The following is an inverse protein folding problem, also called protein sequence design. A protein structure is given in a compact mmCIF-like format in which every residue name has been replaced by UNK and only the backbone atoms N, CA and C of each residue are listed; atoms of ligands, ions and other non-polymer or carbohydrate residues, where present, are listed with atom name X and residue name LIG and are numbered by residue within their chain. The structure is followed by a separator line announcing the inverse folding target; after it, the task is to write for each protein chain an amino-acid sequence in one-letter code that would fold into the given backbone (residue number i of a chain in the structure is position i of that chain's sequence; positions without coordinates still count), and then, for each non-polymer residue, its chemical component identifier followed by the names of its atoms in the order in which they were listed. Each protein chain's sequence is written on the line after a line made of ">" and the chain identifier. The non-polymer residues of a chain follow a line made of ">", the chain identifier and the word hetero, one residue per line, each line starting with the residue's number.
data_IF_149659788995
#
_entry.id   IF_149659788995
#
_cell.length_a   1.000
_cell.length_b   1.000
_cell.length_c   1.000
_cell.angle_alpha   90.00
_cell.angle_beta   90.00
_cell.angle_gamma   90.00
#
_symmetry.space_group_name_H-M   'P 1'
#
loop_
_entity.id
_entity.type
_entity.pdbx_description
1 polymer ?
#
# COMPACT_ATOMS: atom_id res chain seq x y z
N UNK A 1 -13.69 19.52 -18.60
CA UNK A 1 -15.12 19.16 -18.09
C UNK A 1 -15.16 18.07 -18.56
N UNK A 2 -15.34 16.59 -17.86
CA UNK A 2 -15.33 15.29 -18.20
C UNK A 2 -16.74 15.64 -18.49
N UNK A 3 -17.60 14.44 -19.37
CA UNK A 3 -18.84 14.90 -19.87
C UNK A 3 -19.61 13.70 -18.89
N UNK A 4 -20.25 13.95 -18.02
CA UNK A 4 -21.04 13.14 -17.19
C UNK A 4 -21.61 11.95 -18.79
N UNK A 5 -21.73 10.66 -18.17
CA UNK A 5 -22.22 9.96 -18.69
C UNK A 5 -24.01 10.39 -18.59
N UNK A 6 -24.22 10.77 -20.07
CA UNK A 6 -25.91 11.48 -19.95
C UNK A 6 -26.69 10.22 -20.19
N UNK A 7 -26.08 9.24 -20.49
CA UNK A 7 -27.28 7.72 -20.91
C UNK A 7 -26.70 6.65 -19.98
N UNK A 8 -26.98 5.56 -19.73
CA UNK A 8 -26.60 4.35 -19.35
C UNK A 8 -25.86 3.77 -20.09
N UNK A 9 -24.16 2.86 -19.82
CA UNK A 9 -23.26 2.66 -20.54
C UNK A 9 -22.28 1.92 -19.93
N UNK A 10 -21.22 1.60 -20.89
CA UNK A 10 -19.53 0.92 -20.08
C UNK A 10 -18.96 1.75 -19.57
N UNK A 11 -18.53 1.60 -18.40
CA UNK A 11 -17.47 2.63 -17.82
C UNK A 11 -16.35 1.93 -17.00
N UNK A 12 -14.87 2.13 -17.55
CA UNK A 12 -14.33 1.43 -16.20
C UNK A 12 -13.57 2.04 -15.04
N UNK A 13 -13.76 1.04 -14.30
CA UNK A 13 -13.49 1.80 -12.83
C UNK A 13 -12.68 0.62 -12.38
N UNK A 14 -11.58 1.24 -11.50
CA UNK A 14 -11.01 0.50 -10.05
C UNK A 14 -11.64 0.48 -9.48
N UNK A 15 -11.40 -0.63 -8.53
CA UNK A 15 -12.39 -1.10 -7.40
C UNK A 15 -11.79 -2.02 -6.20
N UNK A 16 -11.52 -0.88 -5.17
CA UNK A 16 -10.78 -1.41 -3.90
C UNK A 16 -11.77 -2.16 -2.81
N UNK A 17 -11.89 -3.43 -3.10
CA UNK A 17 -12.43 -3.89 -1.26
C UNK A 17 -11.74 -3.90 -0.27
N UNK A 18 -12.08 -3.67 0.93
CA UNK A 18 -11.28 -3.77 2.04
C UNK A 18 -12.33 -4.44 3.18
N UNK A 19 -11.78 -5.91 3.25
CA UNK A 19 -12.60 -6.58 4.88
C UNK A 19 -11.44 -6.27 6.26
N UNK A 20 -12.53 -6.70 6.88
CA UNK A 20 -11.42 -6.98 8.65
C UNK A 20 -10.83 -8.32 8.58
N UNK A 21 -10.01 -8.58 8.70
CA UNK A 21 -9.55 -10.15 9.00
C UNK A 21 -9.85 -10.34 10.33
N UNK A 22 -10.28 -12.01 10.24
CA UNK A 22 -11.25 -12.72 11.01
C UNK A 22 -12.29 -12.30 11.80
N UNK A 23 -12.87 -11.52 11.31
CA UNK A 23 -14.41 -10.65 11.70
C UNK A 23 -15.42 -11.54 12.15
N UNK A 24 -15.25 -12.53 11.23
CA UNK A 24 -16.31 -13.67 11.71
C UNK A 24 -15.86 -14.52 13.08
N UNK A 25 -14.62 -14.34 13.31
CA UNK A 25 -14.15 -15.51 14.41
C UNK A 25 -14.62 -14.29 15.65
N UNK A 26 -14.24 -12.66 15.65
CA UNK A 26 -14.64 -12.22 16.62
C UNK A 26 -16.29 -11.87 16.91
N UNK A 27 -16.79 -11.60 15.65
CA UNK A 27 -18.18 -11.92 15.70
C UNK A 27 -19.31 -13.26 16.62
N UNK A 28 -18.23 -14.05 16.86
CA UNK A 28 -19.02 -15.73 17.02
C UNK A 28 -18.28 -15.43 18.66
N UNK A 29 -17.42 -14.55 19.72
CA UNK A 29 -16.59 -14.61 20.65
C UNK A 29 -17.43 -13.50 21.28
N UNK A 30 -17.47 -12.38 20.62
CA UNK A 30 -17.94 -11.22 21.62
C UNK A 30 -19.48 -10.83 21.61
N UNK A 31 -19.82 -10.37 22.43
CA UNK A 31 -20.99 -10.26 22.83
C UNK A 31 -21.62 -8.98 21.28
N UNK A 32 -22.83 -9.24 21.38
CA UNK A 32 -24.05 -8.50 20.01
C UNK A 32 -23.45 -6.76 20.11
N UNK A 33 -23.02 -6.69 21.17
CA UNK A 33 -22.88 -4.64 21.68
C UNK A 33 -21.01 -4.23 21.04
N UNK A 34 -20.51 -5.56 22.02
CA UNK A 34 -19.31 -5.59 21.35
C UNK A 34 -18.54 -5.36 20.11
N UNK A 35 -19.33 -6.07 19.75
CA UNK A 35 -19.04 -6.19 17.99
C UNK A 35 -19.22 -5.30 17.14
N UNK A 36 -20.58 -4.44 17.55
CA UNK A 36 -21.38 -3.17 17.01
C UNK A 36 -19.87 -2.16 17.30
N UNK A 37 -19.70 -2.74 18.19
CA UNK A 37 -18.51 -1.07 18.87
C UNK A 37 -17.25 -1.29 17.93
N UNK A 38 -17.02 -2.59 17.86
CA UNK A 38 -16.34 -3.07 16.79
C UNK A 38 -15.85 -2.63 15.48
N UNK A 39 -17.14 -2.70 15.11
CA UNK A 39 -17.30 -2.74 13.59
C UNK A 39 -17.90 -0.95 13.24
N UNK A 40 -18.12 -0.08 14.14
CA UNK A 40 -18.15 1.62 14.38
C UNK A 40 -16.90 1.89 14.37
N UNK A 41 -15.96 1.51 15.48
CA UNK A 41 -14.68 1.81 14.81
C UNK A 41 -13.83 1.80 13.72
N UNK A 42 -14.07 0.30 13.11
CA UNK A 42 -13.37 -0.17 11.73
C UNK A 42 -14.68 0.92 10.74
N UNK A 43 -15.46 1.37 10.72
CA UNK A 43 -15.90 1.86 9.89
C UNK A 43 -15.45 3.95 9.91
N UNK A 44 -15.54 3.76 10.95
CA UNK A 44 -14.75 5.65 11.58
C UNK A 44 -13.50 5.32 10.75
N UNK A 45 -12.77 4.29 11.09
CA UNK A 45 -11.71 4.69 10.23
C UNK A 45 -11.15 4.53 9.17
N UNK A 46 -11.82 3.90 8.56
CA UNK A 46 -12.04 3.86 7.08
C UNK A 46 -13.24 4.51 6.19
N UNK A 47 -14.11 5.73 6.93
CA UNK A 47 -14.61 6.69 6.12
C UNK A 47 -14.21 7.54 6.89
N UNK A 48 -13.09 7.95 7.82
CA UNK A 48 -12.18 9.29 8.37
C UNK A 48 -11.03 9.60 7.14
N UNK A 49 -10.82 8.50 6.95
CA UNK A 49 -9.66 8.07 6.07
C UNK A 49 -10.08 8.50 4.93
N UNK A 50 -10.42 7.85 4.30
CA UNK A 50 -11.51 7.94 2.49
C UNK A 50 -11.75 9.36 2.42
N UNK A 51 -12.15 10.12 3.80
CA UNK A 51 -12.71 11.26 3.54
C UNK A 51 -11.37 12.54 3.30
N UNK A 52 -10.84 12.03 4.32
CA UNK A 52 -9.52 13.13 3.95
C UNK A 52 -8.34 12.83 2.90
N UNK A 53 -8.15 11.26 2.39
CA UNK A 53 -7.68 10.66 1.13
C UNK A 53 -8.18 11.75 -0.19
N UNK A 54 -9.41 12.41 -0.38
CA UNK A 54 -9.72 12.54 -1.33
C UNK A 54 -10.16 14.07 -1.07
N UNK A 55 -10.59 14.81 0.10
CA UNK A 55 -10.88 15.75 -0.05
C UNK A 55 -9.45 16.93 0.14
N UNK A 56 -8.66 16.09 0.79
CA UNK A 56 -7.51 17.25 1.33
C UNK A 56 -6.19 16.49 1.23
N UNK A 57 -5.87 15.39 1.04
CA UNK A 57 -4.59 14.74 0.41
C UNK A 57 -4.79 15.30 -1.57
N UNK A 58 -5.55 14.90 -2.08
CA UNK A 58 -6.20 14.83 -3.41
C UNK A 58 -6.39 16.96 -3.67
N UNK A 59 -6.91 16.96 -2.66
CA UNK A 59 -7.66 18.62 -2.58
C UNK A 59 -8.45 18.72 -3.14
N UNK A 60 -9.58 18.02 -3.63
CA UNK A 60 -10.73 17.37 -4.01
C UNK A 60 -10.93 17.92 -5.40
N UNK A 61 -9.34 16.65 -5.92
CA UNK A 61 -9.35 17.02 -7.55
C UNK A 61 -10.06 15.57 -7.99
N UNK A 62 -10.82 15.01 -7.11
CA UNK A 62 -12.16 13.89 -7.25
C UNK A 62 -13.29 14.87 -6.73
N UNK A 63 -14.24 14.35 -7.20
CA UNK A 63 -15.46 14.48 -7.04
C UNK A 63 -16.31 13.20 -6.49
N UNK A 64 -16.88 13.16 -5.32
CA UNK A 64 -17.63 12.05 -4.50
C UNK A 64 -18.73 11.92 -5.45
N UNK A 65 -19.23 10.94 -5.81
CA UNK A 65 -20.53 10.51 -6.93
C UNK A 65 -20.51 10.28 -8.41
N UNK A 66 -19.42 11.21 -8.42
CA UNK A 66 -18.84 11.31 -10.03
C UNK A 66 -17.72 10.51 -10.40
N UNK A 67 -16.47 10.76 -9.82
CA UNK A 67 -15.26 10.20 -9.95
C UNK A 67 -15.16 9.59 -8.70
N UNK A 68 -15.66 9.11 -7.55
CA UNK A 68 -14.76 8.21 -6.91
C UNK A 68 -16.51 8.06 -5.86
N UNK A 69 -16.94 6.81 -5.56
CA UNK A 69 -17.82 6.15 -4.13
C UNK A 69 -17.27 5.66 -3.49
N UNK A 70 -17.52 5.79 -2.12
CA UNK A 70 -17.03 4.51 -0.65
C UNK A 70 -18.61 4.49 -0.62
N UNK A 71 -18.45 2.97 -0.39
CA UNK A 71 -19.84 2.34 0.43
C UNK A 71 -19.38 1.58 1.76
N UNK A 72 -20.44 1.76 2.77
CA UNK A 72 -19.79 0.15 3.86
C UNK A 72 -21.00 -0.47 3.94
N UNK A 73 -20.25 -1.93 3.89
CA UNK A 73 -21.72 -2.17 4.81
C UNK A 73 -20.76 -3.64 5.52
N UNK A 74 -21.75 -3.51 6.53
CA UNK A 74 -21.18 -4.43 7.73
C UNK A 74 -19.25 -4.44 8.10
N UNK A 75 -18.71 -5.72 7.67
CA UNK A 75 -17.17 -5.35 8.21
C UNK A 75 -16.66 -5.27 6.88
N UNK A 76 -16.80 -4.47 5.16
CA UNK A 76 -16.85 -4.51 4.14
C UNK A 76 -16.90 -3.23 3.75
N UNK A 77 -15.67 -2.46 3.24
CA UNK A 77 -15.49 -1.14 2.48
C UNK A 77 -15.33 -1.90 1.04
N UNK A 78 -16.06 -0.87 0.14
CA UNK A 78 -15.80 -0.87 -1.33
C UNK A 78 -15.44 0.36 -1.72
N UNK A 79 -14.43 0.76 -2.22
CA UNK A 79 -14.14 2.11 -3.07
C UNK A 79 -14.04 1.91 -4.49
N UNK A 80 -15.09 2.92 -5.01
CA UNK A 80 -14.86 3.06 -6.72
C UNK A 80 -13.88 4.07 -7.13
N UNK A 81 -13.38 4.00 -7.93
CA UNK A 81 -12.78 5.08 -8.51
C UNK A 81 -12.49 4.92 -10.57
N UNK A 82 -12.98 6.22 -11.09
CA UNK A 82 -13.03 6.46 -12.37
C UNK A 82 -12.70 7.40 -12.78
N UNK A 83 -11.60 8.03 -12.78
CA UNK A 83 -10.91 9.65 -12.96
C UNK A 83 -10.63 9.39 -14.98
N UNK A 84 -10.87 8.51 -15.32
CA UNK A 84 -10.60 8.18 -16.20
C UNK A 84 -9.34 7.99 -17.31
N UNK A 85 -8.28 7.68 -15.65
CA UNK A 85 -7.04 7.91 -15.96
C UNK A 85 -6.37 6.31 -15.41
N UNK A 86 -6.97 5.18 -15.61
CA UNK A 86 -6.87 3.85 -15.13
C UNK A 86 -5.63 3.67 -14.45
N UNK A 87 -4.69 3.98 -15.14
CA UNK A 87 -3.30 3.67 -13.89
C UNK A 87 -3.42 4.55 -13.16
N UNK A 88 -3.87 5.80 -12.82
CA UNK A 88 -3.39 7.11 -11.98
C UNK A 88 -4.79 6.41 -10.86
N UNK A 89 -5.96 5.98 -11.20
CA UNK A 89 -6.53 5.54 -10.69
C UNK A 89 -6.44 4.08 -9.67
N UNK A 90 -6.08 3.44 -10.33
CA UNK A 90 -6.01 1.92 -9.54
C UNK A 90 -4.59 1.94 -8.47
N UNK A 91 -3.22 3.15 -8.82
CA UNK A 91 -2.60 3.59 -8.41
C UNK A 91 -2.43 4.47 -6.69
N UNK A 92 -4.13 5.18 -7.27
CA UNK A 92 -4.41 5.89 -5.80
C UNK A 92 -5.01 4.95 -5.12
N UNK A 93 -5.61 4.11 -5.56
CA UNK A 93 -6.33 3.22 -4.33
C UNK A 93 -5.32 1.49 -3.98
N UNK A 94 -4.31 1.96 -4.33
CA UNK A 94 -3.19 1.18 -4.39
C UNK A 94 -2.64 1.80 -2.95
N UNK A 95 -2.72 3.89 -2.99
CA UNK A 95 -2.11 4.23 -1.49
C UNK A 95 -3.19 4.49 -0.62
N UNK A 96 -4.20 4.13 -1.11
CA UNK A 96 -5.83 4.83 0.03
C UNK A 96 -5.26 3.50 0.58
N UNK A 97 -5.18 1.88 0.24
CA UNK A 97 -5.41 0.49 0.87
C UNK A 97 -4.28 0.65 1.91
N UNK A 98 -3.17 1.25 1.64
CA UNK A 98 -1.62 1.30 2.44
C UNK A 98 -2.33 2.14 3.69
N UNK A 99 -2.69 3.67 3.17
CA UNK A 99 -3.20 4.44 4.44
C UNK A 99 -4.43 4.12 4.96
N UNK A 100 -4.97 3.24 4.83
CA UNK A 100 -6.54 2.46 5.69
C UNK A 100 -6.00 1.61 6.24
N UNK A 101 -4.79 0.83 6.24
CA UNK A 101 -3.95 -0.32 7.16
C UNK A 101 -3.64 0.68 8.33
N UNK A 102 -2.47 1.34 8.08
CA UNK A 102 -2.15 2.48 8.87
C UNK A 102 -2.89 3.16 9.46
N UNK A 103 -4.26 3.99 9.27
CA UNK A 103 -5.72 4.29 10.00
C UNK A 103 -6.29 3.35 10.86
N UNK A 104 -6.54 2.34 10.31
CA UNK A 104 -6.59 1.00 11.41
C UNK A 104 -6.05 0.69 12.35
N UNK A 105 -4.96 0.31 12.30
CA UNK A 105 -3.51 0.22 13.18
C UNK A 105 -3.84 1.27 14.60
N UNK A 106 -3.69 2.44 13.80
CA UNK A 106 -3.88 3.83 14.85
C UNK A 106 -5.05 3.79 15.26
N UNK A 107 -6.32 2.83 15.05
CA UNK A 107 -7.57 2.92 15.48
C UNK A 107 -8.08 2.85 17.55
N UNK A 108 -9.03 3.45 18.00
CA UNK A 108 -9.05 2.62 19.04
C UNK A 108 -8.87 1.54 19.18
N UNK A 109 -9.62 0.57 18.78
CA UNK A 109 -9.53 -0.95 18.94
C UNK A 109 -8.10 -1.74 18.99
N UNK A 110 -7.08 -1.05 17.77
CA UNK A 110 -5.98 -1.62 18.12
C UNK A 110 -5.34 -1.16 18.51
N UNK A 111 -5.41 0.23 19.60
CA UNK A 111 -4.56 0.68 20.80
C UNK A 111 -5.02 -0.20 22.01
N UNK A 112 -6.44 -0.34 22.22
CA UNK A 112 -6.70 -1.17 23.93
C UNK A 112 -6.32 -2.53 23.45
N UNK A 113 -6.35 -3.39 22.33
CA UNK A 113 -5.49 -4.57 22.00
C UNK A 113 -3.99 -4.66 22.44
N UNK A 114 -3.16 -3.85 22.00
CA UNK A 114 -1.36 -3.49 22.55
C UNK A 114 -1.62 -3.23 23.97
N UNK A 115 -2.78 -2.49 24.34
CA UNK A 115 -2.67 -2.22 25.90
C UNK A 115 -2.76 -3.58 26.51
N UNK A 116 -3.87 -4.24 26.35
CA UNK A 116 -3.85 -5.44 26.69
C UNK A 116 -2.54 -7.00 26.57
N UNK A 117 -2.23 -6.26 25.74
CA UNK A 117 -0.73 -7.47 25.34
C UNK A 117 -1.40 -8.22 24.33
N UNK A 118 -2.36 -7.96 23.40
CA UNK A 118 -3.10 -8.59 22.02
C UNK A 118 -2.00 -8.25 20.86
N UNK A 119 -2.35 -9.12 19.97
CA UNK A 119 -1.86 -8.72 19.03
C UNK A 119 -2.64 -7.79 18.00
N UNK A 120 -2.37 -7.70 17.35
CA UNK A 120 -2.86 -6.17 16.23
C UNK A 120 -4.03 -7.06 15.80
N UNK A 121 -5.36 -6.46 14.76
CA UNK A 121 -5.98 -6.91 13.57
C UNK A 121 -5.56 -6.27 12.37
N UNK A 122 -5.94 -7.00 11.32
CA UNK A 122 -5.27 -6.79 10.44
C UNK A 122 -6.57 -6.32 9.12
N UNK A 123 -6.25 -5.65 7.98
CA UNK A 123 -7.03 -5.29 7.27
C UNK A 123 -6.71 -6.18 5.57
N UNK A 124 -7.54 -6.98 4.97
CA UNK A 124 -7.65 -7.59 3.90
C UNK A 124 -7.71 -6.78 2.52
N UNK A 125 -7.37 -6.30 1.46
CA UNK A 125 -7.42 -5.44 0.17
C UNK A 125 -7.09 -5.70 -1.18
N UNK A 126 -8.48 -6.20 -1.56
CA UNK A 126 -8.36 -6.45 -2.93
C UNK A 126 -9.05 -5.48 -3.93
N UNK A 127 -7.93 -5.54 -5.28
CA UNK A 127 -8.02 -4.03 -5.82
C UNK A 127 -8.36 -4.48 -7.20
N UNK A 128 -9.28 -4.70 -8.53
CA UNK A 128 -9.01 -4.89 -9.70
C UNK A 128 -9.99 -3.81 -10.80
N UNK A 129 -9.21 -4.09 -11.41
CA UNK A 129 -9.77 -2.88 -12.82
C UNK A 129 -10.32 -3.60 -13.88
N UNK A 130 -11.96 -3.45 -14.41
CA UNK A 130 -12.68 -3.89 -15.23
C UNK A 130 -13.56 -2.65 -15.48
N UNK A 131 -14.78 -3.18 -16.28
CA UNK A 131 -15.74 -2.43 -17.06
C UNK A 131 -17.08 -2.73 -16.36
N UNK A 132 -17.87 -1.54 -15.99
CA UNK A 132 -19.08 -2.17 -15.34
C UNK A 132 -20.45 -1.72 -16.04
N UNK A 133 -20.99 -1.61 -15.79
CA UNK A 133 -22.52 -1.03 -16.35
C UNK A 133 -22.91 -0.21 -15.49
N UNK A 134 -22.79 1.46 -15.43
CA UNK A 134 -22.98 2.30 -15.04
C UNK A 134 -24.58 3.01 -15.66
N UNK A 135 -25.28 3.19 -14.66
CA UNK A 135 -26.57 3.87 -14.82
C UNK A 135 -26.66 5.23 -13.88
N UNK A 136 -26.83 6.55 -14.22
CA UNK A 136 -26.56 7.47 -13.64
C UNK A 136 -27.96 7.60 -12.83
N UNK A 137 -27.31 8.39 -11.91
CA UNK A 137 -28.85 9.07 -10.44
C UNK A 137 -28.12 9.93 -10.12
N UNK A 138 -29.07 10.89 -9.45
CA UNK A 138 -29.08 12.10 -9.38
C UNK A 138 -27.56 12.72 -8.40
N UNK A 139 -26.80 11.43 -7.22
CA UNK A 139 -25.84 11.84 -6.95
C UNK A 139 -24.42 11.11 -7.18
N UNK A 140 -24.58 10.60 -8.68
CA UNK A 140 -23.62 10.02 -8.98
C UNK A 140 -24.17 8.75 -10.46
N UNK A 141 -23.29 7.31 -10.01
CA UNK A 141 -23.73 6.26 -10.79
C UNK A 141 -24.30 4.69 -9.89
N UNK A 142 -24.89 3.97 -10.55
CA UNK A 142 -25.48 3.31 -10.03
C UNK A 142 -24.63 1.38 -10.93
N UNK A 143 -23.55 1.39 -10.26
CA UNK A 143 -22.42 0.64 -11.00
C UNK A 143 -22.81 -0.92 -10.40
N UNK A 144 -23.24 -1.80 -12.00
CA UNK A 144 -23.32 -3.38 -12.05
C UNK A 144 -22.50 -4.20 -12.97
N UNK A 145 -21.85 -5.34 -12.26
CA UNK A 145 -20.67 -5.84 -13.30
C UNK A 145 -19.93 -7.11 -12.37
N UNK A 146 -19.32 -7.97 -13.39
CA UNK A 146 -18.88 -8.85 -12.91
C UNK A 146 -17.67 -8.55 -12.32
N UNK A 147 -16.91 -7.62 -12.93
CA UNK A 147 -15.95 -6.96 -12.30
C UNK A 147 -15.73 -6.35 -10.43
N UNK A 148 -16.82 -6.21 -10.20
CA UNK A 148 -17.23 -5.77 -8.59
C UNK A 148 -17.00 -7.38 -7.72
N UNK A 149 -17.34 -8.76 -8.22
CA UNK A 149 -18.10 -9.75 -8.13
C UNK A 149 -16.05 -10.15 -7.80
N UNK A 150 -15.46 -10.48 -8.99
CA UNK A 150 -13.76 -10.21 -8.87
C UNK A 150 -12.96 -9.71 -8.07
N UNK A 151 -13.29 -8.33 -7.31
CA UNK A 151 -12.67 -7.31 -6.50
C UNK A 151 -12.89 -8.16 -5.16
N UNK A 152 -14.31 -8.18 -4.88
CA UNK A 152 -14.36 -8.89 -3.85
C UNK A 152 -13.87 -10.47 -3.41
N UNK A 153 -13.69 -11.54 -4.45
CA UNK A 153 -12.82 -12.62 -4.36
C UNK A 153 -11.28 -12.25 -4.07
N UNK A 154 -10.85 -11.18 -4.97
CA UNK A 154 -9.29 -10.94 -4.97
C UNK A 154 -9.02 -10.38 -3.43
N UNK A 155 -9.86 -9.24 -2.52
CA UNK A 155 -9.97 -9.48 -1.42
C UNK A 155 -9.71 -10.61 -0.46
N UNK A 156 -10.88 -11.75 -0.65
CA UNK A 156 -11.02 -12.66 -0.17
C UNK A 156 -9.90 -13.46 0.14
N UNK A 157 -9.00 -13.69 -1.04
CA UNK A 157 -7.67 -14.70 -1.06
C UNK A 157 -6.57 -13.32 -1.02
N UNK A 158 -6.90 -12.23 -0.57
CA UNK A 158 -5.62 -11.61 0.04
C UNK A 158 -5.30 -11.64 1.67
N UNK A 159 -6.26 -12.45 2.26
CA UNK A 159 -6.45 -13.01 3.12
C UNK A 159 -5.11 -13.64 3.87
N UNK A 160 -4.61 -14.65 2.28
CA UNK A 160 -3.82 -15.91 2.67
C UNK A 160 -1.99 -15.22 1.80
N UNK A 161 -2.09 -13.63 1.97
CA UNK A 161 -1.30 -12.68 1.57
C UNK A 161 0.06 -13.05 2.88
N UNK A 162 1.20 -12.78 2.26
CA UNK A 162 2.91 -12.43 3.44
C UNK A 162 3.11 -11.64 3.65
N UNK A 163 2.70 -10.51 3.38
CA UNK A 163 3.15 -9.08 3.10
C UNK A 163 2.41 -7.62 3.43
N UNK A 164 1.73 -7.39 2.71
CA UNK A 164 0.85 -5.83 3.16
C UNK A 164 -0.39 -6.91 2.91
N UNK A 165 -1.17 -7.76 2.70
CA UNK A 165 -2.43 -8.09 2.41
C UNK A 165 -3.26 -7.26 1.40
N UNK A 166 -2.94 -6.64 0.13
CA UNK A 166 -2.94 -6.02 -0.37
C UNK A 166 -2.87 -6.35 -1.70
N UNK A 167 -4.04 -7.05 -2.60
CA UNK A 167 -4.00 -7.66 -3.69
C UNK A 167 -3.99 -6.59 -5.02
N UNK A 168 -3.83 -7.16 -5.49
CA UNK A 168 -3.87 -6.35 -7.46
C UNK A 168 -3.97 -7.74 -8.62
N UNK A 169 -5.48 -7.52 -9.04
CA UNK A 169 -5.69 -8.34 -10.10
C UNK A 169 -4.82 -8.19 -11.24
N UNK A 170 -4.40 -9.33 -11.87
CA UNK A 170 -3.89 -9.19 -13.43
C UNK A 170 -3.91 -8.13 -14.10
N UNK A 171 -5.66 -7.70 -14.46
CA UNK A 171 -6.45 -6.60 -15.05
C UNK A 171 -5.55 -5.13 -14.27
N UNK A 172 -5.79 -5.43 -13.61
CA UNK A 172 -4.97 -4.25 -12.43
C UNK A 172 -3.26 -4.04 -12.34
N UNK A 173 -2.82 -5.20 -12.24
CA UNK A 173 -1.41 -4.82 -12.18
C UNK A 173 -0.84 -4.51 -13.51
N UNK A 174 -1.27 -5.45 -15.07
CA UNK A 174 -0.91 -4.90 -15.85
C UNK A 174 -1.16 -3.26 -16.35
N UNK A 175 -2.01 -2.64 -15.73
CA UNK A 175 -2.65 -0.92 -15.87
C UNK A 175 -1.55 -0.15 -15.77
N UNK A 176 -1.02 -0.61 -14.43
CA UNK A 176 -0.30 0.52 -13.69
C UNK A 176 1.03 0.26 -14.21
N UNK A 177 1.86 1.42 -14.57
CA UNK A 177 3.58 1.28 -14.72
C UNK A 177 4.05 0.16 -14.25
N UNK A 178 4.77 -0.82 -14.46
CA UNK A 178 5.57 -1.36 -13.76
C UNK A 178 7.15 -0.84 -13.44
N UNK A 179 7.12 0.72 -13.82
CA UNK A 179 7.75 1.61 -13.36
C UNK A 179 7.51 2.56 -12.60
N UNK A 180 6.37 2.02 -11.63
CA UNK A 180 6.40 2.13 -10.22
C UNK A 180 7.16 2.30 -8.89
N UNK A 181 7.95 3.41 -9.09
CA UNK A 181 9.15 3.88 -8.06
C UNK A 181 8.80 3.55 -6.71
N UNK A 182 7.30 3.73 -6.29
CA UNK A 182 7.25 3.21 -5.00
C UNK A 182 6.66 2.49 -4.07
N UNK A 183 5.88 1.52 -5.27
CA UNK A 183 4.92 0.14 -5.00
C UNK A 183 5.88 -1.03 -5.62
N UNK A 184 6.20 -1.99 -4.81
CA UNK A 184 6.84 -3.15 -4.95
C UNK A 184 6.02 -4.30 -4.70
N UNK A 185 6.28 -5.15 -6.10
CA UNK A 185 4.69 -6.23 -6.14
C UNK A 185 5.46 -7.75 -6.55
N UNK A 186 5.23 -8.39 -5.91
CA UNK A 186 5.83 -9.44 -5.72
C UNK A 186 5.43 -10.64 -7.22
N UNK A 187 5.84 -11.31 -7.02
CA UNK A 187 5.45 -12.43 -8.46
C UNK A 187 3.94 -12.83 -8.55
N UNK A 188 3.34 -13.01 -9.60
CA UNK A 188 2.17 -13.24 -9.89
C UNK A 188 1.35 -14.86 -9.33
N UNK A 189 0.93 -14.95 -8.95
CA UNK A 189 0.13 -15.90 -8.83
C UNK A 189 -1.36 -16.45 -9.38
N UNK A 190 -1.50 -17.55 -9.87
CA UNK A 190 -2.92 -18.12 -10.69
C UNK A 190 -4.13 -18.63 -9.47
N UNK A 191 -5.10 -17.66 -9.05
CA UNK A 191 -5.66 -18.22 -8.21
C UNK A 191 -6.79 -18.73 -8.75
N UNK A 192 -7.91 -19.86 -8.12
CA UNK A 192 -9.41 -20.35 -8.41
C UNK A 192 -9.96 -19.69 -7.59
N UNK A 193 -11.33 -18.83 -8.43
CA UNK A 193 -12.38 -18.08 -7.30
C UNK A 193 -13.21 -18.85 -7.38
N UNK A 194 -14.15 -19.02 -6.65
CA UNK A 194 -15.60 -19.72 -6.53
C UNK A 194 -16.56 -18.40 -7.28
N UNK A 195 -17.12 -19.50 -8.30
CA UNK A 195 -17.80 -18.58 -9.27
C UNK A 195 -17.50 -18.02 -10.63
N UNK A 196 -15.84 -18.08 -10.58
CA UNK A 196 -15.17 -17.36 -12.17
C UNK A 196 -14.59 -18.69 -12.83
N UNK A 197 -15.25 -18.94 -14.08
CA UNK A 197 -14.64 -19.52 -14.65
C UNK A 197 -13.25 -19.89 -15.08
N UNK A 198 -12.49 -18.59 -15.40
CA UNK A 198 -11.28 -18.77 -15.39
C UNK A 198 -10.21 -18.02 -14.30
N UNK A 199 -9.45 -19.06 -13.77
CA UNK A 199 -8.18 -18.78 -12.49
C UNK A 199 -7.64 -17.07 -13.38
N UNK A 200 -7.86 -16.45 -11.80
CA UNK A 200 -7.31 -14.89 -11.86
C UNK A 200 -5.77 -14.78 -11.61
N UNK A 201 -5.06 -14.11 -12.45
CA UNK A 201 -3.64 -13.60 -11.92
C UNK A 201 -3.98 -12.70 -10.78
N UNK A 202 -3.16 -12.94 -9.85
CA UNK A 202 -3.26 -11.39 -8.60
C UNK A 202 -1.44 -11.63 -8.80
N UNK A 203 -1.39 -10.36 -7.75
CA UNK A 203 0.09 -9.85 -7.53
C UNK A 203 -0.52 -9.25 -5.86
N UNK A 204 0.92 -9.63 -4.82
CA UNK A 204 0.92 -8.75 -3.49
C UNK A 204 1.73 -7.97 -3.61
N UNK A 205 1.48 -6.53 -2.98
CA UNK A 205 1.80 -5.56 -2.59
C UNK A 205 3.30 -6.31 -2.11
N UNK A 206 4.54 -6.05 -2.00
CA UNK A 206 5.53 -6.69 -0.61
C UNK A 206 5.63 -5.83 -0.40
N UNK A 207 6.26 -4.65 -1.02
CA UNK A 207 7.03 -3.61 -0.32
C UNK A 207 5.91 -2.13 -0.54
N UNK A 208 5.99 -1.07 0.13
CA UNK A 208 5.83 0.29 -0.07
C UNK A 208 6.59 1.39 0.27
N UNK A 209 6.95 2.65 -0.83
CA UNK A 209 7.63 3.79 -0.32
C UNK A 209 6.90 4.92 -0.21
N UNK A 210 5.20 4.31 -0.15
CA UNK A 210 3.64 5.04 -0.19
C UNK A 210 4.23 5.72 1.58
N UNK A 211 4.23 7.03 1.11
CA UNK A 211 4.71 7.99 2.78
C UNK A 211 3.16 8.36 3.25
N UNK A 212 3.17 7.39 4.15
CA UNK A 212 1.47 7.54 5.46
C UNK A 212 1.68 8.57 6.17
N UNK A 213 2.98 9.48 6.50
CA UNK A 213 2.99 10.42 7.13
C UNK A 213 2.06 11.88 6.82
N UNK A 214 2.57 12.23 5.27
CA UNK A 214 1.89 13.10 4.54
C UNK A 214 0.19 12.93 4.71
N UNK A 215 -0.34 11.43 4.15
CA UNK A 215 -1.47 11.30 3.43
C UNK A 215 -2.54 10.21 4.52
N UNK A 216 -1.85 9.81 5.76
CA UNK A 216 -3.12 9.85 6.57
C UNK A 216 -3.71 10.83 7.48
N UNK A 217 -4.94 10.37 7.98
CA UNK A 217 -5.94 11.21 8.26
C UNK A 217 -4.83 11.62 9.75
N UNK A 218 -5.10 13.13 9.96
CA UNK A 218 -4.40 13.91 11.48
C UNK A 218 -4.92 13.33 12.78
N UNK A 219 -6.14 12.56 12.80
CA UNK A 219 -6.73 11.82 13.82
C UNK A 219 -6.18 10.69 13.87
N UNK A 220 -5.28 9.73 12.91
CA UNK A 220 -4.54 8.60 13.36
C UNK A 220 -3.09 8.92 13.40
N UNK A 221 -2.53 9.95 12.95
CA UNK A 221 -1.05 10.25 12.22
C UNK A 221 -0.35 10.36 13.87
N UNK A 222 -0.65 10.23 14.56
CA UNK A 222 -0.09 10.35 15.98
C UNK A 222 -0.28 9.02 16.65
N UNK A 223 -1.02 8.20 16.52
CA UNK A 223 -1.80 6.97 16.74
C UNK A 223 -1.26 5.69 16.30
N UNK A 224 -0.76 6.17 14.93
CA UNK A 224 -0.12 4.92 14.52
C UNK A 224 1.34 5.00 14.69
N UNK A 225 2.54 5.85 14.87
CA UNK A 225 3.05 5.69 15.14
C UNK A 225 3.74 5.10 16.84
N UNK A 226 3.19 5.77 17.06
CA UNK A 226 2.90 4.75 18.57
C UNK A 226 2.27 3.39 18.87
N UNK A 227 1.40 3.02 18.12
CA UNK A 227 1.07 1.35 17.97
C UNK A 227 1.22 0.72 17.30
N UNK A 228 2.34 1.13 16.23
CA UNK A 228 2.96 -0.12 14.88
C UNK A 228 4.49 -0.02 15.69
N UNK A 229 5.33 0.68 16.40
CA UNK A 229 6.11 0.90 17.80
C UNK A 229 5.87 -0.03 18.54
N UNK A 230 4.89 0.13 19.10
CA UNK A 230 4.25 -1.00 20.35
C UNK A 230 4.04 -2.24 19.55
N UNK A 231 3.67 -2.43 18.92
CA UNK A 231 3.20 -3.87 17.75
C UNK A 231 4.71 -4.66 17.23
N UNK A 232 5.73 -3.80 17.29
CA UNK A 232 6.79 -4.21 16.63
C UNK A 232 7.86 -4.95 18.07
N UNK A 233 7.27 -4.22 19.27
CA UNK A 233 8.14 -4.64 20.39
C UNK A 233 6.88 -5.92 20.97
N UNK A 234 5.80 -6.38 20.57
CA UNK A 234 5.23 -7.12 21.08
C UNK A 234 5.68 -8.28 19.57
N UNK A 235 6.88 -8.57 19.10
CA UNK A 235 7.12 -9.18 18.53
C UNK A 235 6.45 -9.46 17.29
N UNK A 236 5.14 -8.63 16.63
CA UNK A 236 4.45 -8.09 15.54
C UNK A 236 5.69 -8.30 14.08
N UNK A 237 5.81 -9.33 13.97
CA UNK A 237 7.19 -9.80 12.81
C UNK A 237 5.94 -9.28 11.09
N UNK A 238 4.87 -8.43 11.61
CA UNK A 238 4.24 -8.14 9.89
C UNK A 238 5.32 -6.76 9.17
N UNK A 239 5.82 -7.80 8.06
CA UNK A 239 6.61 -6.80 7.24
C UNK A 239 5.87 -5.08 6.67
N UNK A 240 4.86 -5.24 6.55
CA UNK A 240 4.20 -4.28 6.40
C UNK A 240 4.20 -2.76 7.40
N UNK A 241 3.96 -3.83 8.41
CA UNK A 241 4.26 -2.08 9.84
C UNK A 241 5.91 -1.77 9.78
N UNK A 242 6.48 -2.45 9.43
CA UNK A 242 7.92 -2.00 9.61
C UNK A 242 7.83 -1.13 8.66
N UNK A 243 7.60 -1.56 7.43
CA UNK A 243 7.99 -0.75 6.11
C UNK A 243 7.22 0.87 6.39
N UNK A 244 6.13 0.81 6.11
CA UNK A 244 5.28 1.68 6.59
C UNK A 244 5.80 2.83 7.57
N UNK A 245 5.87 2.26 9.09
CA UNK A 245 6.51 3.06 10.33
C UNK A 245 8.24 3.22 9.74
N UNK A 246 9.29 2.83 9.07
CA UNK A 246 10.01 3.45 8.56
C UNK A 246 10.10 4.77 7.98
N UNK A 247 9.18 4.10 6.60
CA UNK A 247 8.50 5.44 5.43
C UNK A 247 7.95 6.54 6.21
N UNK A 248 7.55 6.30 7.50
CA UNK A 248 7.00 7.71 8.05
C UNK A 248 8.01 8.70 8.96
N UNK A 249 8.87 7.51 9.47
CA UNK A 249 10.13 7.55 10.19
C UNK A 249 10.79 8.97 9.43
N UNK A 250 11.24 8.94 8.40
CA UNK A 250 12.38 9.50 7.51
C UNK A 250 11.32 10.63 7.01
N UNK A 251 9.82 10.52 6.01
CA UNK A 251 9.26 11.69 5.53
C UNK A 251 9.07 12.77 6.85
N UNK A 252 8.83 12.07 8.16
CA UNK A 252 8.71 13.46 9.19
C UNK A 252 9.86 14.12 10.25
N UNK A 253 11.30 13.05 9.32
CA UNK A 253 12.52 14.23 10.11
C UNK A 253 13.44 14.42 8.63
N UNK A 254 12.60 14.01 7.30
CA UNK A 254 13.69 14.23 6.28
C UNK A 254 15.11 13.68 6.12
N UNK A 255 15.37 13.05 7.12
CA UNK A 255 16.48 12.03 7.03
C UNK A 255 16.75 10.37 7.65
N UNK A 256 17.07 9.56 7.53
CA UNK A 256 17.26 8.13 8.20
C UNK A 256 17.93 8.59 10.18
N UNK A 257 16.94 8.72 10.66
CA UNK A 257 17.44 8.79 12.23
C UNK A 257 18.01 7.25 12.58
N UNK A 258 18.53 7.83 14.01
CA UNK A 258 19.43 6.67 14.76
C UNK A 258 18.35 5.45 14.95
N UNK A 259 16.95 6.04 15.38
CA UNK A 259 16.20 4.99 15.55
C UNK A 259 15.45 4.42 14.47
N UNK A 260 15.77 5.21 13.18
CA UNK A 260 14.70 4.19 12.10
C UNK A 260 15.82 3.57 11.71
N UNK A 261 17.59 3.59 11.38
CA UNK A 261 18.40 2.21 11.56
C UNK A 261 18.24 1.25 12.21
N UNK A 262 17.90 1.81 13.56
CA UNK A 262 17.92 0.70 14.45
C UNK A 262 16.47 -0.44 14.23
N UNK A 263 15.69 0.51 13.64
CA UNK A 263 14.10 -0.28 13.24
C UNK A 263 14.75 -0.77 11.90
N UNK A 264 15.60 -0.73 10.63
CA UNK A 264 16.22 -1.52 9.82
C UNK A 264 16.64 -2.35 9.80
N UNK A 265 17.85 -2.45 10.73
CA UNK A 265 18.61 -3.97 11.29
C UNK A 265 17.76 -4.38 11.86
N UNK A 266 16.87 -4.17 12.89
CA UNK A 266 15.65 -5.23 13.29
C UNK A 266 15.15 -6.22 12.38
N UNK A 267 14.39 -5.50 11.43
CA UNK A 267 13.84 -5.81 9.98
C UNK A 267 14.68 -6.90 9.47
N UNK A 268 15.28 -6.35 9.18
CA UNK A 268 16.67 -7.26 8.10
C UNK A 268 16.93 -8.29 8.87
N UNK A 269 16.65 -8.87 10.28
CA UNK A 269 16.79 -10.04 11.18
C UNK A 269 15.72 -11.01 10.57
N UNK A 270 14.42 -10.84 10.69
CA UNK A 270 13.38 -11.56 10.02
C UNK A 270 12.89 -11.24 9.07
N UNK A 271 12.99 -10.27 8.05
CA UNK A 271 12.86 -9.90 6.41
C UNK A 271 14.04 -9.41 6.09
N UNK A 272 15.25 -10.30 5.63
CA UNK A 272 16.34 -9.98 5.13
C UNK A 272 16.19 -9.23 3.52
N UNK A 273 15.31 -9.69 2.60
CA UNK A 273 14.57 -8.79 1.63
C UNK A 273 13.92 -7.75 1.60
N UNK A 274 13.32 -6.97 2.96
CA UNK A 274 12.26 -6.11 3.25
C UNK A 274 13.37 -4.79 2.52
N UNK A 275 12.62 -4.27 0.90
CA UNK A 275 13.51 -3.36 0.52
C UNK A 275 13.21 -2.15 1.19
N UNK A 276 12.22 -1.61 1.77
CA UNK A 276 12.25 -0.46 2.91
C UNK A 276 13.36 -0.28 4.13
N UNK A 277 13.67 -1.73 4.16
CA UNK A 277 14.63 -1.29 5.48
C UNK A 277 15.88 -1.27 4.72
N UNK A 278 16.42 -2.33 3.55
CA UNK A 278 17.81 -2.46 3.04
C UNK A 278 17.73 -0.92 1.99
N UNK A 279 17.16 -0.02 1.67
CA UNK A 279 17.48 0.82 1.04
C UNK A 279 17.52 2.30 1.98
N UNK A 280 16.66 1.68 3.47
CA UNK A 280 17.07 3.15 4.33
C UNK A 280 18.55 2.72 4.87
N UNK A 281 18.57 1.63 5.67
CA UNK A 281 19.93 0.81 5.78
C UNK A 281 21.11 1.74 5.16
N UNK A 282 21.05 1.49 4.05
CA UNK A 282 21.61 1.78 3.16
C UNK A 282 22.18 3.25 2.95
N UNK A 283 21.10 4.08 2.82
CA UNK A 283 21.29 5.60 2.64
C UNK A 283 21.79 6.09 3.91
N UNK A 284 21.45 5.48 5.11
CA UNK A 284 22.49 5.95 6.60
C UNK A 284 23.56 5.59 6.64
N UNK A 285 23.90 5.05 5.78
CA UNK A 285 25.44 4.47 5.83
C UNK A 285 25.99 5.36 5.26
N UNK A 286 25.44 5.78 4.42
CA UNK A 286 26.06 6.30 3.06
C UNK A 286 26.38 8.43 3.77
N UNK A 287 25.12 8.69 4.52
CA UNK A 287 24.76 9.69 5.37
C UNK A 287 26.02 9.37 6.68
N UNK A 288 26.30 8.66 6.93
CA UNK A 288 27.11 8.73 8.02
C UNK A 288 28.64 7.94 7.59
N UNK A 289 28.96 7.88 6.63
CA UNK A 289 30.18 8.16 5.22
C UNK A 289 30.69 6.62 6.18
N UNK A 290 30.30 5.70 5.65
CA UNK A 290 30.17 4.00 5.36
C UNK A 290 30.00 3.59 4.49
N UNK A 291 30.21 4.06 3.01
CA UNK A 291 29.63 3.33 1.74
C UNK A 291 30.04 2.34 1.66
N UNK A 292 30.94 1.88 2.29
CA UNK A 292 31.22 0.07 2.02
C UNK A 292 30.27 -0.67 2.57
N UNK A 293 29.42 -0.55 4.00
CA UNK A 293 28.35 -1.13 4.29
C UNK A 293 27.17 -0.98 3.37
N UNK A 294 27.44 0.65 3.24
CA UNK A 294 25.78 1.37 2.20
C UNK A 294 25.68 -0.01 0.79
N UNK A 295 27.25 0.15 0.45
CA UNK A 295 27.19 -0.69 -1.22
C UNK A 295 26.65 -2.33 -0.56
N UNK A 296 27.21 -2.79 0.59
CA UNK A 296 26.47 -4.48 0.94
C UNK A 296 24.96 -4.47 0.77
N UNK A 297 24.58 -3.40 1.70
CA UNK A 297 22.27 -3.26 2.07
C UNK A 297 22.19 -2.86 0.54
N UNK A 298 22.75 -2.14 -0.73
CA UNK A 298 22.26 -1.99 -1.62
C UNK A 298 22.46 -2.85 -3.22
N UNK A 299 23.37 -3.74 -2.89
CA UNK A 299 23.85 -5.10 -3.56
C UNK A 299 22.38 -5.73 -2.93
N UNK A 300 22.29 -6.38 -2.10
CA UNK A 300 21.32 -7.16 -1.47
C UNK A 300 19.65 -6.36 -1.94
N UNK A 301 19.83 -5.09 -2.03
CA UNK A 301 18.26 -4.66 -2.61
C UNK A 301 18.09 -4.94 -4.14
N UNK A 302 19.10 -4.77 -4.92
CA UNK A 302 19.39 -4.90 -6.11
C UNK A 302 18.95 -6.46 -6.57
N UNK A 303 19.43 -6.83 -5.32
CA UNK A 303 19.02 -8.54 -5.95
C UNK A 303 18.19 -9.13 -5.58
N UNK A 304 17.54 -8.53 -4.50
CA UNK A 304 16.04 -9.47 -4.28
C UNK A 304 15.14 -8.32 -5.02
N UNK A 305 15.16 -6.95 -4.80
CA UNK A 305 14.63 -6.21 -5.96
C UNK A 305 14.86 -5.31 -7.16
N UNK A 306 15.52 -6.23 -8.35
CA UNK A 306 15.93 -6.00 -9.40
C UNK A 306 15.41 -4.95 -10.14
N UNK A 307 13.97 -5.13 -10.01
CA UNK A 307 12.77 -3.97 -10.70
C UNK A 307 12.86 -2.93 -10.26
N UNK A 308 13.60 -2.29 -9.41
CA UNK A 308 13.45 -1.13 -7.97
C UNK A 308 14.52 -0.45 -8.60
N UNK A 309 14.15 0.52 -9.18
CA UNK A 309 15.03 1.54 -9.77
C UNK A 309 15.59 2.52 -8.82
N UNK A 310 15.07 2.79 -7.99
CA UNK A 310 15.69 3.74 -6.63
C UNK A 310 16.69 3.06 -5.94
N UNK A 311 16.52 1.77 -6.02
CA UNK A 311 17.63 1.31 -5.63
C UNK A 311 19.27 1.16 -6.12
N UNK A 312 18.87 0.89 -7.36
CA UNK A 312 19.98 1.26 -8.63
C UNK A 312 20.28 2.54 -8.29
N UNK A 313 19.75 3.44 -8.66
CA UNK A 313 20.00 4.88 -8.12
C UNK A 313 21.27 5.14 -6.95
N UNK A 314 20.67 4.55 -5.93
CA UNK A 314 21.42 4.99 -4.61
C UNK A 314 22.78 4.13 -4.63
N UNK A 315 22.79 2.53 -4.80
CA UNK A 315 23.76 1.62 -5.47
C UNK A 315 24.79 2.52 -6.17
N UNK A 316 24.29 3.19 -7.17
CA UNK A 316 25.22 4.50 -8.32
C UNK A 316 26.03 5.20 -7.68
N UNK A 317 25.02 6.17 -6.90
CA UNK A 317 25.73 6.86 -5.74
C UNK A 317 26.79 6.59 -4.98
N UNK A 318 26.57 5.22 -4.09
CA UNK A 318 27.37 4.90 -3.19
C UNK A 318 28.83 4.52 -3.62
N UNK A 319 28.85 4.09 -5.02
CA UNK A 319 29.77 3.51 -6.30
C UNK A 319 30.48 4.29 -6.76
N UNK A 320 29.76 5.48 -6.89
CA UNK A 320 30.57 7.13 -7.34
C UNK A 320 31.71 7.67 -6.06
N UNK A 321 31.12 7.55 -4.91
CA UNK A 321 31.54 7.81 -4.07
C UNK A 321 33.00 6.97 -3.18
N UNK A 322 32.70 5.60 -3.29
CA UNK A 322 33.75 4.92 -3.42
C UNK A 322 34.90 4.74 -4.77
N UNK A 323 34.75 5.57 -5.94
CA UNK A 323 35.70 5.51 -7.11
C UNK A 323 35.08 4.79 -7.82
N UNK A 324 34.40 3.68 -7.75
CA UNK A 324 34.06 2.42 -8.72
C UNK A 324 33.23 2.95 -9.50
N UNK A 325 33.87 3.84 -10.58
CA UNK A 325 33.20 4.50 -11.95
C UNK A 325 32.72 3.46 -12.29
N UNK A 326 33.12 2.00 -12.64
CA UNK A 326 32.57 0.81 -13.71
C UNK A 326 31.34 0.33 -13.52
N UNK A 327 31.21 0.11 -11.86
CA UNK A 327 29.93 -0.38 -11.56
C UNK A 327 28.85 1.11 -10.89
N UNK A 328 29.13 1.91 -10.69
CA UNK A 328 28.24 3.07 -10.76
C UNK A 328 27.57 2.94 -12.27
N UNK A 329 28.42 3.27 -13.16
CA UNK A 329 27.49 3.49 -14.40
C UNK A 329 26.89 2.42 -15.16
N UNK A 330 26.92 0.57 -14.53
CA UNK A 330 26.74 -0.45 -14.38
C UNK A 330 24.83 -0.22 -13.56
N UNK A 331 24.41 0.49 -12.61
CA UNK A 331 24.05 0.82 -11.50
C UNK A 331 22.91 1.80 -12.26
N UNK A 332 23.34 3.29 -12.74
CA UNK A 332 23.16 3.79 -13.37
C UNK A 332 21.84 3.00 -14.56
N UNK A 333 22.58 2.40 -15.47
CA UNK A 333 22.09 1.76 -16.26
C UNK A 333 20.39 0.60 -16.64
N UNK A 334 21.19 0.13 -15.31
CA UNK A 334 19.44 -0.91 -14.55
C UNK A 334 18.39 0.38 -13.77
N UNK A 335 19.32 1.54 -13.14
CA UNK A 335 18.28 2.80 -12.75
C UNK A 335 17.27 3.13 -14.20
N UNK A 336 18.33 3.13 -15.52
CA UNK A 336 17.44 3.70 -16.21
C UNK A 336 16.38 2.72 -17.17
N UNK A 337 17.05 1.33 -17.12
CA UNK A 337 15.86 0.27 -17.70
C UNK A 337 15.13 0.23 -16.47
N UNK A 338 14.85 0.70 -15.65
CA UNK A 338 13.71 0.33 -14.53
C UNK A 338 12.76 1.79 -14.57
N UNK A 339 12.90 2.71 -14.88
CA UNK A 339 12.17 4.12 -15.53
C UNK A 339 12.85 5.18 -15.15
N UNK A 340 13.59 5.13 -14.00
CA UNK A 340 14.77 6.79 -14.03
C UNK A 340 15.11 7.20 -15.22
N UNK A 341 14.94 8.19 -15.48
CA UNK A 341 15.52 9.30 -16.39
C UNK A 341 16.40 9.95 -15.73
N UNK A 342 17.76 9.51 -16.44
CA UNK A 342 18.63 10.58 -15.66
C UNK A 342 19.17 11.50 -17.00
N UNK A 343 19.11 12.97 -16.47
CA UNK A 343 19.79 13.75 -17.45
C UNK A 343 20.82 13.45 -17.29
N UNK A 344 21.80 13.57 -17.94
CA UNK A 344 23.48 13.23 -18.35
C UNK A 344 24.41 15.14 -18.41
N UNK A 345 23.80 15.17 -16.98
CA UNK A 345 25.36 16.36 -17.49
C UNK A 345 26.49 16.29 -17.41
N UNK A 346 26.56 16.65 -18.87
CA UNK A 346 28.30 16.40 -18.84
C UNK A 346 29.28 17.65 -18.37
#
# INVERSE_FOLDING_TARGET
>A
MKPRLPQPGPLNVAVLFVDLVNSSEFASVLGLREYAEYLDSFQHACLSQCRHFFESVHKGKYQQGLDYRVSFIGDELVVFLHSGRDADDIYQLACLAICLKCAWLASPKNTERIQAGMGTVDIACGIHFGSVWANPQQSGYDLRGFTINVAKRIETSSREGKNFHIFLSDAAYKRISQLLRNLLVGEGMVLPMKGVIVPVGVYEIEDSFIDPYKRLDPEFSEGFQNVARSALESNACEAWIHSCLQVWEESRNGKVTDECFDLCRRTLKSHPENAVALYFIGQACQERKDPERARLYLEDLTRFHPTFADGWLLLAEVCKSLGDAPSSRKAILQAERHGIQIEQTD
#
